data_IF_245859579644
#
_entry.id   IF_245859579644
#
_cell.length_a   1.000
_cell.length_b   1.000
_cell.length_c   1.000
_cell.angle_alpha   90.00
_cell.angle_beta   90.00
_cell.angle_gamma   90.00
#
_symmetry.space_group_name_H-M   'P 1'
#
loop_
_entity.id
_entity.type
_entity.pdbx_description
1 polymer ?
#
# COMPACT_ATOMS: atom_id res chain seq x y z
N UNK A 1 8.53 -47.24 -16.88
CA UNK A 1 8.05 -46.94 -15.40
C UNK A 1 8.77 -45.93 -15.21
N UNK A 2 9.34 -45.27 -16.09
CA UNK A 2 10.30 -43.90 -15.60
C UNK A 2 8.94 -42.45 -15.41
N UNK A 3 7.93 -42.97 -16.82
CA UNK A 3 6.78 -42.18 -16.46
C UNK A 3 5.85 -41.57 -15.52
N UNK A 4 5.96 -42.27 -14.74
CA UNK A 4 5.27 -42.31 -13.21
C UNK A 4 5.97 -41.41 -12.25
N UNK A 5 7.62 -40.98 -12.24
CA UNK A 5 8.08 -40.52 -11.84
C UNK A 5 8.33 -39.58 -12.22
N UNK A 6 8.27 -38.77 -13.50
CA UNK A 6 8.26 -38.12 -14.35
C UNK A 6 6.56 -36.63 -14.14
N UNK A 7 5.73 -37.58 -13.54
CA UNK A 7 4.28 -36.87 -13.47
C UNK A 7 4.23 -36.67 -12.08
N UNK A 8 4.50 -37.01 -11.03
CA UNK A 8 4.78 -37.03 -9.74
C UNK A 8 5.65 -35.66 -9.41
N UNK A 9 6.81 -35.34 -10.11
CA UNK A 9 7.85 -34.65 -10.05
C UNK A 9 7.47 -33.02 -11.07
N UNK A 10 6.34 -33.12 -11.94
CA UNK A 10 5.53 -32.24 -12.33
C UNK A 10 4.49 -31.26 -11.52
N UNK A 11 4.08 -32.57 -10.93
CA UNK A 11 3.15 -32.34 -9.96
C UNK A 11 3.37 -31.43 -8.93
N UNK A 12 4.57 -31.88 -8.26
CA UNK A 12 5.47 -31.12 -7.25
C UNK A 12 5.50 -29.65 -7.38
N UNK A 13 6.10 -29.38 -9.22
CA UNK A 13 6.38 -28.26 -9.42
C UNK A 13 5.45 -27.12 -9.55
N UNK A 14 4.27 -27.87 -10.02
CA UNK A 14 2.87 -26.80 -9.68
C UNK A 14 2.60 -26.62 -8.40
N UNK A 15 2.33 -27.52 -7.60
CA UNK A 15 2.31 -27.13 -6.38
C UNK A 15 2.80 -25.63 -5.74
N UNK A 16 4.36 -26.10 -5.84
CA UNK A 16 5.43 -25.20 -5.49
C UNK A 16 5.05 -23.66 -5.96
N UNK A 17 4.78 -23.40 -7.19
CA UNK A 17 4.39 -22.30 -7.77
C UNK A 17 3.35 -21.89 -7.81
N UNK A 18 1.84 -22.55 -7.53
CA UNK A 18 0.86 -22.16 -6.72
C UNK A 18 0.82 -21.45 -5.09
N UNK A 19 1.90 -22.21 -4.76
CA UNK A 19 2.08 -21.46 -3.47
C UNK A 19 2.84 -20.10 -3.40
N UNK A 20 3.50 -20.03 -4.05
CA UNK A 20 4.28 -18.46 -4.42
C UNK A 20 3.39 -17.45 -4.76
N UNK A 21 2.16 -17.98 -5.39
CA UNK A 21 1.56 -16.74 -6.14
C UNK A 21 0.72 -15.80 -4.85
N UNK A 22 0.83 -16.65 -3.88
CA UNK A 22 -0.01 -15.94 -2.82
C UNK A 22 0.72 -14.77 -1.80
N UNK A 23 1.81 -14.30 -2.03
CA UNK A 23 2.43 -13.19 -1.63
C UNK A 23 2.01 -11.70 -2.39
N UNK A 24 1.10 -12.05 -3.18
CA UNK A 24 0.88 -10.77 -3.93
C UNK A 24 -0.87 -10.34 -4.00
N UNK A 25 -1.14 -11.02 -2.72
CA UNK A 25 -2.85 -10.77 -2.21
C UNK A 25 -3.42 -9.61 -1.46
N UNK A 26 -2.22 -8.52 -1.55
CA UNK A 26 -2.75 -6.84 -1.02
C UNK A 26 -1.99 -6.11 -1.79
N UNK A 27 -2.64 -5.21 -2.69
CA UNK A 27 -1.90 -3.64 -3.00
C UNK A 27 -2.71 -2.83 -2.48
N UNK A 28 -2.16 -1.61 -2.58
CA UNK A 28 -2.50 -0.39 -2.51
C UNK A 28 -2.77 0.50 -4.29
N UNK A 29 -4.09 0.72 -4.02
CA UNK A 29 -5.05 1.18 -5.59
C UNK A 29 -4.95 3.21 -5.14
N UNK A 30 -5.70 3.58 -5.47
CA UNK A 30 -6.08 4.91 -5.72
C UNK A 30 -5.89 5.54 -4.08
N UNK A 31 -5.07 6.82 -4.09
CA UNK A 31 -4.68 7.49 -2.93
C UNK A 31 -5.26 9.39 -3.33
N UNK A 32 -6.03 9.08 -2.21
CA UNK A 32 -7.02 10.67 -2.50
C UNK A 32 -6.19 11.91 -1.36
N UNK A 33 -6.39 13.09 -1.24
CA UNK A 33 -6.13 13.79 -0.02
C UNK A 33 -7.18 15.20 -0.61
N UNK A 34 -7.89 15.24 0.27
CA UNK A 34 -9.05 16.18 0.49
C UNK A 34 -9.59 16.97 1.57
N UNK A 35 -9.15 17.87 2.10
CA UNK A 35 -9.74 18.57 3.61
C UNK A 35 -9.12 18.33 4.52
N UNK A 36 -7.77 17.93 4.47
CA UNK A 36 -6.73 17.14 5.58
C UNK A 36 -7.64 15.89 5.99
N UNK A 37 -7.92 14.87 5.01
CA UNK A 37 -8.75 13.79 4.89
C UNK A 37 -7.40 12.55 4.03
N UNK A 38 -6.54 12.05 4.45
CA UNK A 38 -6.33 10.82 2.91
C UNK A 38 -7.41 9.39 3.17
N UNK A 39 -7.52 8.78 1.83
CA UNK A 39 -7.96 8.28 1.43
C UNK A 39 -6.93 7.28 0.70
N UNK A 40 -7.14 6.07 1.40
CA UNK A 40 -6.71 4.93 0.66
C UNK A 40 -7.43 3.80 0.42
N UNK A 41 -7.22 3.34 -1.34
CA UNK A 41 -7.90 2.07 -1.47
C UNK A 41 -6.99 1.22 -1.28
N UNK A 42 -7.46 -0.04 -0.97
CA UNK A 42 -6.65 -1.03 -0.35
C UNK A 42 -6.95 -2.39 -1.32
N UNK A 43 -6.59 -2.97 -1.77
CA UNK A 43 -7.82 -4.31 -2.43
C UNK A 43 -6.88 -5.59 -1.76
N UNK A 44 -7.46 -6.79 -1.60
CA UNK A 44 -7.24 -7.95 -1.14
C UNK A 44 -7.91 -9.20 -1.50
N UNK A 45 -7.24 -9.64 -2.38
CA UNK A 45 -7.79 -11.00 -2.96
C UNK A 45 -7.04 -12.34 -2.06
N UNK A 46 -6.88 -12.22 -0.86
CA UNK A 46 -6.63 -12.78 0.04
C UNK A 46 -7.67 -13.22 1.04
N UNK A 47 -7.49 -13.89 2.24
CA UNK A 47 -8.72 -13.59 3.54
C UNK A 47 -8.46 -12.76 4.32
N UNK A 48 -9.58 -12.12 4.79
CA UNK A 48 -9.91 -11.51 5.88
C UNK A 48 -8.35 -11.54 6.85
N UNK A 49 -7.97 -9.97 7.49
CA UNK A 49 -7.31 -10.26 8.93
C UNK A 49 -7.04 -9.13 9.38
N UNK A 50 -6.65 -8.85 10.84
CA UNK A 50 -6.58 -7.48 11.04
C UNK A 50 -4.85 -7.14 9.92
N UNK A 51 -4.98 -5.55 10.21
CA UNK A 51 -3.89 -5.03 9.65
C UNK A 51 -3.83 -3.88 9.99
N UNK A 52 -2.44 -3.36 9.33
CA UNK A 52 -2.13 -1.24 9.87
C UNK A 52 -1.83 -0.87 8.74
N UNK A 53 -2.27 0.06 8.20
CA UNK A 53 -2.30 1.64 7.37
C UNK A 53 -0.78 2.43 7.71
N UNK A 54 -0.08 2.13 7.69
CA UNK A 54 1.05 3.15 7.68
C UNK A 54 1.58 4.54 6.77
N UNK A 55 1.74 5.59 7.42
CA UNK A 55 1.65 6.99 6.39
C UNK A 55 3.24 7.50 6.83
N UNK A 56 4.23 7.23 5.62
CA UNK A 56 5.42 8.44 6.63
C UNK A 56 5.09 9.49 6.05
N UNK A 57 5.28 10.88 6.13
CA UNK A 57 5.13 12.06 5.32
C UNK A 57 6.67 12.77 5.07
N UNK A 58 6.93 13.40 3.98
CA UNK A 58 8.11 13.59 4.39
C UNK A 58 7.53 15.14 2.96
N UNK A 59 8.11 16.44 4.24
CA UNK A 59 8.24 17.65 2.91
C UNK A 59 9.54 17.47 2.38
N UNK A 60 9.17 18.11 1.05
CA UNK A 60 10.52 18.89 0.72
C UNK A 60 10.59 20.30 0.77
N UNK A 61 12.33 20.14 0.91
CA UNK A 61 12.63 21.29 2.02
C UNK A 61 14.29 21.62 1.22
N UNK A 62 14.74 22.52 0.41
CA UNK A 62 15.92 22.50 -0.28
C UNK A 62 16.43 21.44 -1.07
N UNK A 63 15.93 20.57 -1.71
CA UNK A 63 16.43 19.56 -2.21
C UNK A 63 16.47 18.22 -1.56
N UNK A 64 15.83 18.70 -0.15
CA UNK A 64 15.77 17.55 0.82
C UNK A 64 14.46 16.98 1.14
N UNK A 65 14.32 15.32 1.85
CA UNK A 65 12.77 15.51 2.17
C UNK A 65 13.31 15.20 3.72
N UNK A 66 12.64 16.06 4.45
CA UNK A 66 12.17 16.13 6.18
C UNK A 66 10.98 15.41 6.05
N UNK A 67 10.63 14.60 7.31
CA UNK A 67 10.11 13.77 7.73
C UNK A 67 9.01 14.61 8.51
N UNK A 68 7.86 14.63 8.25
CA UNK A 68 6.68 15.98 9.19
C UNK A 68 5.90 15.32 10.28
N UNK A 69 5.28 13.93 9.73
CA UNK A 69 4.95 13.21 10.36
C UNK A 69 4.41 11.67 10.13
N UNK A 70 4.24 10.46 10.84
CA UNK A 70 4.14 9.43 10.92
C UNK A 70 2.75 9.02 11.93
N UNK A 71 1.94 8.21 10.77
CA UNK A 71 0.83 7.87 10.98
C UNK A 71 0.20 6.60 10.89
N UNK A 72 -0.16 5.69 11.74
CA UNK A 72 -0.44 4.35 11.87
C UNK A 72 -1.64 3.97 12.07
N UNK A 73 -2.35 3.53 10.69
CA UNK A 73 -4.05 3.31 11.14
C UNK A 73 -4.04 1.88 11.33
N UNK A 74 -4.87 1.46 12.38
CA UNK A 74 -5.15 0.05 12.32
C UNK A 74 -6.82 -0.18 11.28
N UNK A 75 -6.80 -1.58 10.69
CA UNK A 75 -7.41 -1.49 9.72
C UNK A 75 -7.82 -3.15 9.48
N UNK A 76 -9.01 -3.15 9.46
CA UNK A 76 -9.61 -5.04 9.10
C UNK A 76 -9.37 -5.32 7.15
N UNK A 77 -8.59 -5.76 6.99
CA UNK A 77 -8.59 -6.33 5.33
C UNK A 77 -9.87 -7.08 5.26
N UNK A 78 -10.95 -6.48 4.46
CA UNK A 78 -11.51 -7.84 3.80
C UNK A 78 -11.18 -8.04 2.64
N UNK A 79 -12.00 -9.45 1.99
CA UNK A 79 -12.06 -9.92 0.64
C UNK A 79 -12.51 -8.66 -0.20
N UNK A 80 -11.88 -8.32 -1.26
CA UNK A 80 -12.38 -7.25 -2.36
C UNK A 80 -11.72 -5.90 -2.12
N UNK A 81 -11.74 -4.91 -2.13
CA UNK A 81 -11.54 -3.28 -2.39
C UNK A 81 -12.11 -2.68 -1.00
N UNK A 82 -11.37 -2.35 -0.18
CA UNK A 82 -12.19 -1.11 0.72
C UNK A 82 -11.26 0.04 0.53
N UNK A 83 -11.94 1.04 1.28
CA UNK A 83 -11.00 2.41 1.33
C UNK A 83 -11.34 2.60 2.54
N UNK A 84 -10.08 3.14 2.85
CA UNK A 84 -9.19 3.96 4.41
C UNK A 84 -9.87 5.17 4.61
N UNK A 85 -10.08 6.07 5.61
CA UNK A 85 -9.72 7.50 5.95
C UNK A 85 -8.93 7.59 6.95
N UNK A 86 -7.62 8.20 6.78
CA UNK A 86 -7.03 8.36 8.16
C UNK A 86 -7.03 10.21 7.89
N UNK A 87 -6.84 10.72 9.19
CA UNK A 87 -7.25 12.20 9.03
C UNK A 87 -5.15 12.57 9.14
N UNK A 88 -5.01 13.72 8.40
CA UNK A 88 -3.55 13.64 7.92
C UNK A 88 -4.18 15.08 7.99
N UNK A 89 -3.55 16.14 8.64
CA UNK A 89 -3.71 17.85 8.50
C UNK A 89 -2.21 18.15 7.83
N UNK A 90 -2.25 18.33 6.61
CA UNK A 90 -1.05 18.88 6.40
C UNK A 90 -1.27 20.16 5.71
N UNK A 91 0.00 21.60 6.26
CA UNK A 91 0.42 22.45 5.35
C UNK A 91 0.41 22.63 4.22
N UNK A 92 0.21 23.95 3.72
CA UNK A 92 0.42 24.22 2.06
C UNK A 92 2.16 23.94 1.59
N UNK A 93 1.95 23.14 0.54
CA UNK A 93 3.17 22.11 0.44
C UNK A 93 3.43 21.09 -0.40
N UNK A 94 4.37 20.63 -0.53
CA UNK A 94 4.82 19.42 -1.72
C UNK A 94 5.41 18.64 -0.55
N UNK A 95 4.67 17.21 -0.83
CA UNK A 95 4.78 16.14 0.44
C UNK A 95 5.23 15.16 -0.52
N UNK A 96 5.96 13.94 -0.40
CA UNK A 96 5.98 13.03 -1.03
C UNK A 96 5.67 11.82 0.75
N UNK A 97 4.30 10.86 0.38
CA UNK A 97 3.64 10.05 1.17
C UNK A 97 4.58 8.51 0.67
N UNK A 98 5.05 7.70 1.73
CA UNK A 98 4.86 6.34 1.73
C UNK A 98 4.06 5.68 2.68
N UNK A 99 3.41 5.21 1.82
CA UNK A 99 2.05 3.82 2.23
C UNK A 99 2.59 2.48 2.45
N UNK A 100 2.00 1.98 3.38
CA UNK A 100 2.41 0.86 3.75
C UNK A 100 1.18 0.01 4.47
N UNK A 101 1.13 -0.88 3.94
CA UNK A 101 0.01 -1.98 4.55
C UNK A 101 0.76 -3.32 5.44
N UNK A 102 0.90 -3.37 6.83
CA UNK A 102 1.46 -4.45 6.91
C UNK A 102 0.48 -5.38 7.69
N UNK A 103 0.79 -6.79 8.16
CA UNK A 103 -0.10 -7.58 8.72
C UNK A 103 0.88 -8.50 9.75
N UNK A 104 0.67 -8.23 10.85
CA UNK A 104 1.37 -9.02 11.87
C UNK A 104 2.97 -8.19 11.45
N UNK A 105 3.93 -8.70 11.06
CA UNK A 105 5.37 -8.14 11.12
C UNK A 105 5.84 -8.32 9.57
N UNK A 106 4.73 -8.29 8.82
CA UNK A 106 4.99 -8.66 7.20
C UNK A 106 4.72 -7.15 6.30
N UNK A 107 5.50 -6.71 5.48
CA UNK A 107 4.67 -5.35 4.72
C UNK A 107 4.47 -6.33 3.64
N UNK A 108 2.60 -6.31 3.64
CA UNK A 108 2.05 -6.65 2.17
C UNK A 108 1.61 -6.24 1.20
N UNK A 109 2.03 -4.50 1.18
CA UNK A 109 1.98 -3.29 0.20
C UNK A 109 2.69 -2.64 0.28
N UNK A 110 3.15 -1.73 -1.03
CA UNK A 110 3.84 -0.18 -0.40
C UNK A 110 3.75 0.63 -1.45
N UNK A 111 3.49 1.92 -1.35
CA UNK A 111 3.78 2.56 -2.39
C UNK A 111 4.06 4.04 -1.90
N UNK A 112 4.36 4.57 -3.30
CA UNK A 112 5.51 6.35 -3.11
C UNK A 112 4.08 7.15 -3.54
N UNK A 113 3.14 7.92 -3.31
CA UNK A 113 2.55 9.20 -3.64
C UNK A 113 3.33 10.36 -3.28
N UNK A 114 3.59 11.19 -4.26
CA UNK A 114 3.65 12.82 -4.11
C UNK A 114 2.38 13.08 -4.37
N UNK A 115 1.93 14.76 -3.55
CA UNK A 115 0.97 15.18 -3.42
C UNK A 115 1.39 16.84 -3.03
N UNK A 116 0.68 18.01 -3.69
CA UNK A 116 0.86 18.97 -3.54
C UNK A 116 -0.37 19.56 -2.59
N UNK A 117 -0.30 20.02 -1.34
CA UNK A 117 -1.32 20.66 -0.73
C UNK A 117 -1.10 22.44 -0.85
N UNK A 118 -2.69 22.99 -1.33
CA UNK A 118 -2.83 24.22 -1.54
C UNK A 118 -4.36 24.22 -0.34
N UNK A 119 -4.04 25.66 -0.13
CA UNK A 119 -5.16 26.40 0.95
C UNK A 119 -6.63 25.70 0.25
N UNK A 120 -6.95 25.47 -0.65
CA UNK A 120 -8.52 24.91 -1.18
C UNK A 120 -8.29 23.41 -1.23
N UNK A 121 -7.02 22.57 -1.02
CA UNK A 121 -7.47 21.01 -1.03
C UNK A 121 -6.30 20.37 -1.93
N UNK A 122 -5.92 19.47 -1.77
CA UNK A 122 -4.98 18.59 -2.81
C UNK A 122 -4.99 18.34 -3.89
N UNK A 123 -4.03 18.32 -4.89
CA UNK A 123 -3.58 17.72 -6.41
C UNK A 123 -2.69 16.90 -6.46
N UNK A 124 -3.35 15.37 -6.58
CA UNK A 124 -2.45 14.34 -6.80
C UNK A 124 -1.24 14.92 -8.24
N UNK A 125 0.12 15.03 -7.76
CA UNK A 125 1.39 15.35 -8.98
C UNK A 125 1.17 14.29 -9.59
N UNK A 126 -0.04 14.09 -10.99
CA UNK A 126 0.40 13.56 -12.04
C UNK A 126 1.49 13.47 -13.12
N UNK A 127 2.23 12.53 -13.17
CA UNK A 127 2.94 12.46 -14.17
C UNK A 127 4.74 13.10 -13.85
N UNK A 128 4.26 13.24 -12.37
CA UNK A 128 5.53 13.44 -11.33
C UNK A 128 6.53 12.41 -11.34
N UNK A 129 6.53 11.48 -11.95
CA UNK A 129 7.19 9.84 -12.15
C UNK A 129 8.69 10.32 -12.91
#
# INVERSE_FOLDING_TARGET
MSAGRSVLLLVALLAILSLSSGCLSVSIGKVAYTGGVLQVQVMNTGGAGDAALQVNVFRFQDFRQVEVTRETLPIRLERGTGTYSLPLPLDDGSYRLYLYVTAGNDRRASVIQDITVESHGATPRIGAG
#
